data_IF_559540337201
#
_entry.id   IF_559540337201
#
_cell.length_a   1.000
_cell.length_b   1.000
_cell.length_c   1.000
_cell.angle_alpha   90.00
_cell.angle_beta   90.00
_cell.angle_gamma   90.00
#
_symmetry.space_group_name_H-M   'P 1'
#
loop_
_entity.id
_entity.type
_entity.pdbx_description
1 polymer ?
#
# COMPACT_ATOMS: atom_id res chain seq x y z
N UNK A 1 33.60 -1.32 -8.98
CA UNK A 1 35.26 -1.42 -9.69
C UNK A 1 35.55 -2.87 -8.54
N UNK A 2 35.25 -2.84 -7.76
CA UNK A 2 36.15 -4.18 -6.66
C UNK A 2 35.64 -5.25 -7.11
N UNK A 3 34.22 -5.88 -7.23
CA UNK A 3 33.67 -6.48 -7.99
C UNK A 3 33.94 -6.85 -9.37
N UNK A 4 33.92 -6.14 -9.98
CA UNK A 4 34.32 -6.79 -11.58
C UNK A 4 36.26 -7.41 -11.23
N UNK A 5 36.69 -6.53 -10.35
CA UNK A 5 38.08 -7.12 -10.52
C UNK A 5 38.28 -7.98 -10.18
N UNK A 6 37.69 -8.49 -8.87
CA UNK A 6 37.73 -9.79 -7.68
C UNK A 6 36.91 -11.06 -8.17
N UNK A 7 35.73 -11.13 -8.71
CA UNK A 7 35.00 -12.09 -9.27
C UNK A 7 34.17 -11.99 -10.26
N UNK A 8 35.27 -10.34 -11.71
CA UNK A 8 35.06 -10.82 -12.76
C UNK A 8 33.32 -10.42 -13.51
N UNK A 9 32.54 -9.96 -12.93
CA UNK A 9 31.25 -10.24 -12.78
C UNK A 9 30.96 -8.58 -12.40
N UNK A 10 29.48 -7.83 -12.80
CA UNK A 10 29.30 -6.59 -12.33
C UNK A 10 28.32 -7.03 -11.07
N UNK A 11 28.56 -6.45 -9.93
CA UNK A 11 27.84 -6.84 -8.67
C UNK A 11 25.83 -6.70 -8.66
N UNK A 12 25.66 -5.69 -10.10
CA UNK A 12 24.39 -5.62 -10.13
C UNK A 12 23.82 -4.97 -11.13
N UNK A 13 22.91 -5.25 -11.95
CA UNK A 13 22.11 -5.03 -13.09
C UNK A 13 21.83 -4.21 -13.62
N UNK A 14 21.18 -3.62 -12.48
CA UNK A 14 20.49 -2.38 -12.53
C UNK A 14 21.07 -1.45 -11.45
N UNK A 15 20.79 -0.43 -11.45
CA UNK A 15 21.25 0.68 -11.32
C UNK A 15 19.85 2.05 -10.72
N UNK A 16 19.69 2.42 -9.92
CA UNK A 16 18.31 2.91 -9.44
C UNK A 16 18.67 4.18 -8.68
N UNK A 17 18.07 5.72 -9.23
CA UNK A 17 18.40 6.72 -8.72
C UNK A 17 17.27 7.36 -8.17
N UNK A 18 17.21 7.66 -6.46
CA UNK A 18 15.74 7.97 -6.43
C UNK A 18 15.68 9.50 -6.32
N UNK A 19 15.11 9.91 -6.25
CA UNK A 19 14.48 11.59 -5.87
C UNK A 19 15.49 12.05 -5.06
N UNK A 20 15.71 13.65 -5.04
CA UNK A 20 16.08 14.24 -4.35
C UNK A 20 15.40 15.23 -3.21
N UNK A 21 15.19 14.74 -2.21
CA UNK A 21 14.13 15.72 -1.04
C UNK A 21 14.67 17.21 -0.85
N UNK A 22 13.93 18.11 -1.13
CA UNK A 22 14.17 19.56 -0.69
C UNK A 22 13.08 19.97 -0.29
N UNK A 23 13.22 20.95 0.78
CA UNK A 23 12.28 21.59 1.48
C UNK A 23 10.87 22.24 0.54
N UNK A 24 9.62 22.71 1.26
CA UNK A 24 8.49 23.05 0.67
C UNK A 24 9.43 24.19 -0.33
N UNK A 25 10.41 25.39 -0.16
CA UNK A 25 10.79 26.10 -0.98
C UNK A 25 12.07 25.62 -2.27
N UNK A 26 11.73 24.13 -2.36
CA UNK A 26 12.66 23.92 -3.27
C UNK A 26 14.62 23.83 -2.82
N UNK A 27 14.63 24.09 -1.68
CA UNK A 27 15.94 24.27 -1.21
C UNK A 27 16.37 23.43 -1.03
N UNK A 28 17.74 22.79 -0.99
CA UNK A 28 18.63 21.45 -0.91
C UNK A 28 18.36 21.33 1.16
N UNK A 29 18.15 20.17 1.17
CA UNK A 29 17.94 19.98 2.92
C UNK A 29 18.89 19.71 3.21
N UNK A 30 19.57 20.74 4.31
CA UNK A 30 20.79 20.22 5.15
C UNK A 30 20.66 20.94 6.55
N UNK A 31 21.20 19.80 7.37
CA UNK A 31 21.53 20.18 9.20
C UNK A 31 22.47 21.17 9.23
N UNK A 32 22.50 22.28 8.40
CA UNK A 32 23.26 23.77 8.44
C UNK A 32 22.10 24.90 8.32
N UNK A 33 21.57 24.31 7.90
CA UNK A 33 20.32 25.33 7.18
C UNK A 33 19.06 25.16 8.18
N UNK A 34 18.89 23.80 9.29
CA UNK A 34 18.06 24.05 10.00
C UNK A 34 16.46 23.31 9.11
N UNK A 35 16.77 22.95 8.31
CA UNK A 35 15.69 22.62 6.99
C UNK A 35 15.36 21.31 6.95
N UNK A 36 16.26 20.14 7.44
CA UNK A 36 16.18 18.66 7.52
C UNK A 36 15.70 18.27 8.72
N UNK A 37 14.54 17.84 9.25
CA UNK A 37 14.04 17.36 10.30
C UNK A 37 14.41 16.42 10.12
N UNK A 38 14.60 15.62 11.64
CA UNK A 38 15.16 14.13 11.81
C UNK A 38 14.06 13.14 11.85
N UNK A 39 14.64 11.97 10.66
CA UNK A 39 13.58 10.91 10.70
C UNK A 39 13.47 10.04 11.73
N UNK A 40 13.65 10.39 13.24
CA UNK A 40 13.50 9.55 13.90
C UNK A 40 12.44 10.18 14.82
N UNK A 41 12.62 11.51 14.83
CA UNK A 41 11.35 12.33 15.64
C UNK A 41 10.43 12.36 14.40
N UNK A 42 10.51 11.98 12.89
CA UNK A 42 9.38 11.79 12.62
C UNK A 42 8.61 10.32 12.37
N UNK A 43 9.51 9.49 12.81
CA UNK A 43 9.20 7.88 12.93
C UNK A 43 8.10 8.10 14.32
N UNK A 44 8.81 8.60 15.38
CA UNK A 44 7.89 8.74 17.13
C UNK A 44 6.65 9.32 16.97
N UNK A 45 6.43 10.44 15.74
CA UNK A 45 5.48 11.16 15.65
C UNK A 45 4.39 10.41 14.37
N UNK A 46 4.64 9.90 13.56
CA UNK A 46 3.76 9.48 12.22
C UNK A 46 4.03 8.01 12.82
N UNK A 47 5.20 7.22 13.02
CA UNK A 47 5.50 5.80 13.02
C UNK A 47 6.04 5.53 11.45
N UNK A 48 6.94 4.62 11.53
CA UNK A 48 8.05 4.18 10.72
C UNK A 48 6.94 3.76 9.31
N UNK A 49 5.93 3.25 9.15
CA UNK A 49 5.68 3.26 7.96
C UNK A 49 4.51 3.69 7.27
N UNK A 50 4.28 5.09 8.18
CA UNK A 50 3.89 6.29 7.97
C UNK A 50 5.04 6.97 6.88
N UNK A 51 5.88 7.03 7.40
CA UNK A 51 7.11 7.88 6.94
C UNK A 51 7.58 7.49 5.87
N UNK A 52 7.96 6.09 5.43
CA UNK A 52 8.48 4.81 4.58
C UNK A 52 7.11 5.68 3.58
N UNK A 53 5.52 5.43 3.52
CA UNK A 53 4.98 5.13 2.46
C UNK A 53 4.51 6.50 2.45
N UNK A 54 4.52 7.62 2.99
CA UNK A 54 4.19 9.54 2.63
C UNK A 54 5.48 9.36 1.78
N UNK A 55 6.63 9.16 1.79
CA UNK A 55 8.26 9.37 1.10
C UNK A 55 8.31 8.79 -0.14
N UNK A 56 7.58 7.65 -0.51
CA UNK A 56 7.53 6.94 -1.52
C UNK A 56 6.25 7.25 -2.72
N UNK A 57 5.43 7.38 -1.83
CA UNK A 57 4.38 7.59 -3.43
C UNK A 57 4.35 9.25 -3.80
N UNK A 58 5.31 10.38 -3.27
CA UNK A 58 5.96 11.72 -3.56
C UNK A 58 6.97 11.59 -4.44
N UNK A 59 7.64 10.19 -4.34
CA UNK A 59 9.06 10.39 -5.01
C UNK A 59 8.71 9.63 -6.59
N UNK A 60 8.74 10.88 -7.51
CA UNK A 60 8.66 10.59 -9.01
C UNK A 60 10.18 10.00 -9.69
N UNK A 61 10.17 9.01 -10.49
CA UNK A 61 11.18 8.82 -10.84
C UNK A 61 12.22 9.64 -11.92
N UNK A 62 13.35 10.21 -11.24
CA UNK A 62 14.44 11.27 -11.66
C UNK A 62 14.04 12.66 -11.73
N UNK A 63 13.12 12.72 -10.76
CA UNK A 63 12.84 14.07 -10.54
C UNK A 63 12.73 14.53 -8.98
N UNK A 64 13.11 16.00 -8.69
CA UNK A 64 13.10 16.82 -7.36
C UNK A 64 11.50 16.04 -6.74
N UNK A 65 11.82 16.03 -5.28
CA UNK A 65 10.51 15.76 -4.25
C UNK A 65 10.78 17.10 -3.27
N UNK A 66 9.54 17.87 -3.29
CA UNK A 66 9.63 18.84 -2.57
C UNK A 66 8.68 18.56 -1.03
N UNK A 67 9.44 17.77 -0.22
CA UNK A 67 8.87 17.34 1.21
C UNK A 67 8.03 18.32 1.76
N UNK A 68 6.97 17.85 2.23
CA UNK A 68 5.49 18.67 3.23
C UNK A 68 5.38 17.13 4.18
N UNK A 69 5.45 17.67 5.67
CA UNK A 69 4.73 16.90 6.45
C UNK A 69 3.57 16.26 6.29
N UNK A 70 2.49 17.29 5.71
CA UNK A 70 1.01 16.30 5.58
C UNK A 70 1.42 15.33 4.84
N UNK A 71 2.30 14.67 3.83
CA UNK A 71 2.26 13.67 3.07
C UNK A 71 2.80 12.12 3.87
N UNK A 72 3.49 12.76 4.80
CA UNK A 72 4.01 11.87 6.04
C UNK A 72 2.79 11.43 7.35
N UNK A 73 1.72 12.06 7.13
CA UNK A 73 0.56 12.30 7.95
C UNK A 73 -0.61 11.45 7.02
N UNK A 74 -0.30 11.60 5.93
CA UNK A 74 -1.33 10.64 5.05
C UNK A 74 -0.75 9.27 4.90
N UNK A 75 0.55 8.95 5.11
CA UNK A 75 1.17 7.84 4.98
C UNK A 75 0.55 6.80 6.56
N UNK A 76 0.31 7.90 7.22
CA UNK A 76 0.25 7.48 8.68
C UNK A 76 -1.37 6.83 8.60
N UNK A 77 -1.90 7.40 8.08
CA UNK A 77 -3.67 7.52 7.92
C UNK A 77 -3.88 6.48 7.22
N UNK A 78 -3.43 6.44 6.03
CA UNK A 78 -3.50 4.85 5.29
C UNK A 78 -2.89 3.69 6.05
N UNK A 79 -1.63 3.62 6.75
CA UNK A 79 -1.55 2.63 7.55
C UNK A 79 -2.32 2.05 8.76
N UNK A 80 -3.21 3.28 9.31
CA UNK A 80 -3.94 3.07 10.48
C UNK A 80 -5.46 2.57 9.87
N UNK A 81 -5.81 2.73 8.59
CA UNK A 81 -7.08 2.82 7.75
C UNK A 81 -7.33 0.97 7.55
N UNK A 82 -5.64 0.87 6.77
CA UNK A 82 -5.40 -0.68 6.59
C UNK A 82 -5.32 -1.52 7.80
N UNK A 83 -5.17 -1.07 9.12
CA UNK A 83 -5.27 -2.07 9.96
C UNK A 83 -6.46 -1.99 10.96
N UNK A 84 -7.37 -1.15 10.51
CA UNK A 84 -8.84 -0.94 10.85
C UNK A 84 -9.45 -2.12 9.99
N UNK A 85 -9.45 -1.60 8.76
CA UNK A 85 -10.22 -2.59 8.01
C UNK A 85 -9.60 -4.21 8.01
N UNK A 86 -8.63 -4.92 8.38
CA UNK A 86 -8.15 -6.21 9.15
C UNK A 86 -9.05 -6.12 10.33
N UNK A 87 -8.55 -5.78 11.43
CA UNK A 87 -9.56 -5.56 12.50
C UNK A 87 -11.26 -5.56 12.64
N UNK A 88 -12.07 -4.88 11.34
CA UNK A 88 -13.19 -4.79 11.26
C UNK A 88 -13.41 -6.53 10.85
N UNK A 89 -12.54 -7.01 10.01
CA UNK A 89 -12.80 -8.08 9.34
C UNK A 89 -12.20 -9.32 10.58
N UNK A 90 -11.87 -9.45 11.70
CA UNK A 90 -11.39 -10.18 12.59
C UNK A 90 -12.75 -10.00 13.53
N UNK A 91 -13.20 -8.63 13.52
CA UNK A 91 -14.40 -8.68 14.46
C UNK A 91 -16.16 -8.68 14.15
N UNK A 92 -15.65 -9.68 13.17
CA UNK A 92 -17.51 -9.86 11.98
C UNK A 92 -17.02 -11.70 12.37
N UNK A 93 -16.55 -11.98 13.22
CA UNK A 93 -16.47 -13.49 13.34
C UNK A 93 -15.25 -14.13 11.88
N UNK A 94 -14.27 -13.45 11.72
CA UNK A 94 -13.14 -14.08 10.64
C UNK A 94 -11.95 -14.82 11.20
N UNK A 95 -12.61 -15.74 11.82
CA UNK A 95 -11.28 -17.05 12.75
C UNK A 95 -11.31 -17.87 11.74
N UNK A 96 -11.52 -17.83 10.90
CA UNK A 96 -10.88 -18.51 9.79
C UNK A 96 -9.52 -18.82 9.40
N UNK A 97 -8.62 -19.53 9.73
CA UNK A 97 -7.22 -19.62 9.33
C UNK A 97 -7.40 -19.63 7.57
N UNK A 98 -6.75 -18.41 7.13
CA UNK A 98 -6.64 -18.08 5.68
C UNK A 98 -5.63 -18.92 5.01
N UNK A 99 -6.19 -20.04 4.91
CA UNK A 99 -5.22 -20.77 4.20
C UNK A 99 -4.69 -20.37 2.58
N UNK A 100 -3.63 -20.03 2.17
CA UNK A 100 -2.94 -19.31 1.16
C UNK A 100 -3.39 -20.43 0.14
N UNK A 101 -4.00 -21.62 0.51
CA UNK A 101 -4.19 -22.35 -0.60
C UNK A 101 -5.96 -22.31 -1.04
N UNK A 102 -6.62 -22.04 -2.67
CA UNK A 102 -7.44 -22.36 -3.03
C UNK A 102 -8.53 -21.18 -2.78
N UNK A 103 -8.49 -19.88 -3.16
CA UNK A 103 -9.92 -19.23 -3.67
C UNK A 103 -10.40 -20.09 -4.85
N UNK A 104 -11.38 -20.76 -4.22
CA UNK A 104 -11.53 -21.98 -5.08
C UNK A 104 -13.59 -20.97 -5.11
N UNK A 105 -14.21 -20.30 -5.81
CA UNK A 105 -15.56 -20.08 -6.20
C UNK A 105 -15.82 -21.14 -5.91
N UNK A 106 -16.34 -21.42 -5.32
CA UNK A 106 -17.43 -22.40 -5.24
C UNK A 106 -18.85 -21.90 -5.56
N UNK A 107 -19.47 -22.13 -6.74
CA UNK A 107 -20.64 -21.75 -6.81
C UNK A 107 -21.84 -22.87 -6.50
N UNK A 108 -22.03 -22.34 -4.86
CA UNK A 108 -23.10 -23.15 -4.44
C UNK A 108 -24.10 -22.01 -4.05
N UNK A 109 -25.41 -22.56 -3.76
CA UNK A 109 -26.30 -21.35 -3.12
C UNK A 109 -26.61 -20.18 -2.77
N UNK A 110 -25.26 -20.25 -2.20
CA UNK A 110 -24.95 -19.06 -1.55
C UNK A 110 -24.07 -18.04 -1.44
N UNK A 111 -24.25 -17.75 -3.46
CA UNK A 111 -23.16 -17.62 -4.49
C UNK A 111 -22.60 -15.80 -4.48
N UNK A 112 -21.31 -15.96 -5.02
CA UNK A 112 -21.01 -14.34 -4.57
C UNK A 112 -21.67 -13.37 -5.14
N UNK A 113 -21.77 -12.51 -4.19
CA UNK A 113 -22.77 -11.18 -4.62
C UNK A 113 -22.09 -10.63 -5.59
N UNK A 114 -22.42 -9.39 -6.65
CA UNK A 114 -22.24 -8.90 -7.58
C UNK A 114 -21.17 -8.05 -6.98
N UNK A 115 -20.82 -7.60 -5.76
CA UNK A 115 -19.55 -6.49 -5.19
C UNK A 115 -17.90 -7.36 -4.62
N UNK A 116 -18.61 -8.50 -4.41
CA UNK A 116 -17.67 -9.47 -4.63
C UNK A 116 -16.70 -10.20 -5.77
N UNK A 117 -17.35 -10.25 -6.94
CA UNK A 117 -17.04 -10.03 -8.39
C UNK A 117 -16.34 -8.85 -8.80
N UNK A 118 -16.70 -7.68 -8.43
CA UNK A 118 -16.45 -6.30 -8.65
C UNK A 118 -14.85 -5.96 -8.18
N UNK A 119 -14.76 -6.71 -6.84
CA UNK A 119 -14.07 -6.33 -5.76
C UNK A 119 -12.64 -7.43 -6.34
N UNK A 120 -13.10 -8.52 -6.61
CA UNK A 120 -12.10 -9.43 -7.41
C UNK A 120 -11.55 -9.03 -8.88
N UNK A 121 -12.44 -8.08 -9.78
CA UNK A 121 -11.65 -7.85 -10.64
C UNK A 121 -11.10 -6.48 -10.70
N UNK A 122 -11.73 -5.97 -9.95
CA UNK A 122 -10.66 -4.43 -9.79
C UNK A 122 -9.02 -5.34 -9.10
N UNK A 123 -9.12 -6.33 -8.27
CA UNK A 123 -8.19 -6.51 -7.81
C UNK A 123 -7.31 -7.35 -8.78
N UNK A 124 -7.52 -7.93 -9.71
CA UNK A 124 -6.78 -8.58 -10.90
C UNK A 124 -6.36 -7.61 -11.62
N UNK A 125 -6.76 -6.36 -12.19
CA UNK A 125 -6.94 -4.91 -12.74
C UNK A 125 -5.37 -4.68 -12.05
N UNK A 126 -5.58 -4.64 -11.06
CA UNK A 126 -4.69 -3.72 -9.99
C UNK A 126 -3.26 -4.40 -9.70
N UNK A 127 -3.56 -5.61 -9.97
CA UNK A 127 -2.24 -6.65 -9.98
C UNK A 127 -1.43 -6.52 -11.77
N UNK A 128 -1.91 -6.53 -12.39
CA UNK A 128 -2.02 -6.31 -13.69
C UNK A 128 -0.61 -5.18 -13.80
N UNK A 129 -1.32 -3.76 -13.28
CA UNK A 129 -1.02 -2.87 -13.73
C UNK A 129 0.32 -2.52 -12.38
N UNK A 130 0.37 -3.23 -11.23
CA UNK A 130 1.64 -2.64 -10.48
C UNK A 130 2.75 -3.81 -10.98
N UNK A 131 2.97 -5.12 -11.50
CA UNK A 131 3.86 -5.79 -11.68
C UNK A 131 4.17 -4.54 -13.88
N UNK A 132 3.43 -3.57 -14.49
CA UNK A 132 4.25 -2.75 -15.17
C UNK A 132 4.99 -1.78 -14.90
N UNK A 133 4.08 -1.57 -13.55
CA UNK A 133 4.73 -0.50 -12.44
C UNK A 133 6.37 -0.86 -11.96
N UNK A 134 6.18 -1.98 -11.23
CA UNK A 134 7.39 -2.65 -10.60
C UNK A 134 8.65 -2.40 -11.75
N UNK A 135 7.84 -3.59 -12.81
CA UNK A 135 8.95 -3.41 -14.30
C UNK A 135 9.81 -2.21 -14.68
N UNK A 136 8.88 -1.25 -14.38
CA UNK A 136 9.46 -0.06 -15.08
C UNK A 136 9.97 0.79 -13.69
N UNK A 137 10.58 0.35 -12.59
CA UNK A 137 10.89 1.12 -11.05
C UNK A 137 9.88 1.75 -10.86
N UNK A 138 8.84 2.54 -11.15
CA UNK A 138 8.15 3.45 -10.54
C UNK A 138 7.39 3.20 -9.46
N UNK A 139 7.75 3.04 -7.87
CA UNK A 139 7.58 2.73 -7.04
C UNK A 139 6.57 3.69 -6.66
N UNK A 140 6.96 4.80 -6.60
CA UNK A 140 5.85 5.96 -6.43
C UNK A 140 4.30 5.75 -7.15
N UNK A 141 4.04 5.01 -8.04
CA UNK A 141 3.10 4.99 -9.08
C UNK A 141 2.30 3.42 -8.29
N UNK A 142 3.30 2.35 -8.25
CA UNK A 142 2.77 1.38 -7.11
C UNK A 142 2.35 1.48 -5.94
N UNK A 143 2.77 2.76 -5.32
CA UNK A 143 2.16 3.10 -4.26
C UNK A 143 1.15 3.91 -4.06
N UNK A 144 1.01 4.55 -4.99
CA UNK A 144 -0.61 5.15 -5.26
C UNK A 144 -1.60 4.51 -5.53
N UNK A 145 -1.59 3.60 -6.59
CA UNK A 145 -2.54 2.71 -6.98
C UNK A 145 -2.50 1.88 -5.99
N UNK A 146 -1.79 1.34 -4.94
CA UNK A 146 -2.06 0.82 -3.53
C UNK A 146 -3.20 1.48 -2.64
N UNK A 147 -2.74 2.96 -3.02
CA UNK A 147 -3.70 3.79 -1.53
C UNK A 147 -5.04 3.93 -2.48
N UNK A 148 -5.35 4.05 -3.61
CA UNK A 148 -6.48 4.08 -4.44
C UNK A 148 -7.31 3.12 -4.35
N UNK A 149 -6.85 2.28 -4.50
CA UNK A 149 -7.39 0.68 -4.40
C UNK A 149 -7.95 0.44 -3.29
N UNK A 150 -7.05 0.36 -1.97
CA UNK A 150 -7.37 0.45 -0.56
C UNK A 150 -8.43 1.39 0.38
N UNK A 151 -8.22 2.41 -0.45
CA UNK A 151 -9.36 3.60 0.08
C UNK A 151 -10.32 3.56 -0.65
N UNK A 152 -10.64 3.56 -2.00
CA UNK A 152 -11.62 4.68 -2.10
C UNK A 152 -12.38 2.45 -2.51
N UNK A 153 -11.72 1.86 -3.64
CA UNK A 153 -12.85 0.54 -3.95
C UNK A 153 -12.79 -0.88 -2.39
N UNK A 154 -12.14 -0.66 -2.11
CA UNK A 154 -12.16 -1.48 -1.01
C UNK A 154 -12.73 -1.21 0.75
N UNK A 155 -12.08 0.01 1.01
CA UNK A 155 -12.69 0.19 2.33
C UNK A 155 -13.85 0.81 1.69
N UNK A 156 -14.14 2.25 1.08
CA UNK A 156 -15.25 2.94 0.95
C UNK A 156 -16.27 2.40 0.15
N UNK A 157 -16.21 1.53 -0.55
CA UNK A 157 -16.88 0.80 -1.37
C UNK A 157 -17.29 -0.59 -1.22
N UNK A 158 -16.51 -1.43 -1.45
CA UNK A 158 -16.50 -3.24 -0.58
C UNK A 158 -16.81 -3.39 0.75
N UNK A 159 -16.19 -2.86 1.74
CA UNK A 159 -16.64 -2.74 2.91
C UNK A 159 -17.75 -2.54 3.82
N UNK A 160 -17.96 -1.27 3.16
CA UNK A 160 -19.76 -0.76 2.91
C UNK A 160 -20.62 -1.93 2.49
N UNK A 161 -20.63 -2.59 0.90
CA UNK A 161 -21.26 -3.35 0.57
C UNK A 161 -21.74 -4.52 1.44
N UNK A 162 -20.57 -5.10 2.21
CA UNK A 162 -20.41 -6.30 2.90
C UNK A 162 -20.73 -6.11 4.74
N UNK A 163 -20.96 -4.66 5.17
CA UNK A 163 -21.38 -4.62 6.39
C UNK A 163 -22.52 -5.80 7.33
N UNK A 164 -23.72 -5.99 6.12
CA UNK A 164 -24.88 -6.49 6.27
C UNK A 164 -25.01 -8.18 6.21
N UNK A 165 -23.67 -8.49 5.67
CA UNK A 165 -23.11 -9.87 5.54
C UNK A 165 -22.11 -10.23 6.80
N UNK A 166 -21.73 -9.23 7.09
CA UNK A 166 -20.78 -9.48 8.39
C UNK A 166 -21.17 -9.06 10.01
N UNK A 167 -22.59 -8.78 9.51
CA UNK A 167 -23.27 -8.63 11.34
C UNK A 167 -23.21 -10.12 11.99
N UNK A 168 -23.67 -9.99 13.32
CA UNK A 168 -23.64 -11.69 13.85
C UNK A 168 -24.92 -12.20 13.82
N UNK A 169 -25.85 -11.83 13.07
CA UNK A 169 -27.23 -12.17 12.85
C UNK A 169 -27.41 -12.49 11.25
N UNK A 170 -26.08 -12.57 10.65
CA UNK A 170 -26.28 -13.18 9.24
C UNK A 170 -25.66 -14.47 9.23
N UNK A 171 -26.27 -15.34 8.44
CA UNK A 171 -26.06 -16.66 8.06
C UNK A 171 -24.06 -17.08 8.03
N UNK A 172 -24.16 -18.48 8.81
CA UNK A 172 -22.23 -18.87 8.68
C UNK A 172 -21.78 -18.72 7.13
N UNK A 173 -22.69 -19.39 6.26
CA UNK A 173 -22.18 -19.14 5.09
C UNK A 173 -22.10 -18.08 4.01
N UNK A 174 -22.67 -16.79 4.43
CA UNK A 174 -22.49 -15.50 4.39
C UNK A 174 -21.24 -14.76 4.73
N UNK A 175 -20.88 -14.95 5.99
CA UNK A 175 -19.98 -14.82 6.75
C UNK A 175 -18.33 -15.13 6.70
N UNK A 176 -18.50 -16.22 5.84
CA UNK A 176 -17.36 -16.93 5.16
C UNK A 176 -17.55 -16.76 3.53
N UNK A 177 -18.45 -16.49 3.02
CA UNK A 177 -18.47 -15.77 1.50
C UNK A 177 -17.41 -14.18 1.36
N UNK A 178 -17.34 -13.48 2.66
CA UNK A 178 -17.06 -12.29 2.58
C UNK A 178 -15.51 -12.29 3.05
#
# INVERSE_FOLDING_TARGET
MAGFRFAGELPFRHVFFTSIIRDIQGRKMSKSLGNSPDPIDLMEKYGADGLRFGLLRIAPVGGDVKYDEAQIEEGRNFANKLYNACRFRQLGGGDGEVSSAQFQVSSGEGGLRPYHIDIAAKLDELVAALDGAYAGYKFNEVAQRLYDFLWSEFCDKFLEAVKGDLRADASAERRAAT
#
